data_IF_587292786575
#
_entry.id   IF_587292786575
#
_cell.length_a   1.000
_cell.length_b   1.000
_cell.length_c   1.000
_cell.angle_alpha   90.00
_cell.angle_beta   90.00
_cell.angle_gamma   90.00
#
_symmetry.space_group_name_H-M   'P 1'
#
loop_
_entity.id
_entity.type
_entity.pdbx_description
1 polymer ?
2 water ?
#
# COMPACT_ATOMS: atom_id res chain seq x y z
N UNK A 25 0.28 9.47 -12.90
CA UNK A 25 -1.13 9.06 -12.56
C UNK A 25 -1.23 7.83 -11.64
N UNK A 26 -2.02 7.96 -10.58
CA UNK A 26 -2.40 6.81 -9.79
C UNK A 26 -3.93 6.73 -9.78
N UNK A 27 -4.46 5.55 -10.12
CA UNK A 27 -5.92 5.30 -10.09
C UNK A 27 -6.30 4.19 -9.09
N UNK A 28 -7.36 4.40 -8.30
CA UNK A 28 -7.83 3.38 -7.37
C UNK A 28 -8.56 2.33 -8.16
N UNK A 29 -8.14 1.08 -8.05
CA UNK A 29 -8.79 -0.05 -8.72
C UNK A 29 -9.91 -0.54 -7.80
N UNK A 30 -9.59 -0.70 -6.54
CA UNK A 30 -10.54 -1.25 -5.61
C UNK A 30 -10.19 -0.90 -4.20
N UNK A 31 -11.21 -0.91 -3.36
CA UNK A 31 -11.01 -0.85 -1.93
C UNK A 31 -11.94 -1.72 -1.11
N UNK A 32 -11.60 -1.95 0.14
CA UNK A 32 -12.32 -2.92 0.94
C UNK A 32 -11.96 -2.70 2.38
N UNK A 33 -12.92 -2.92 3.29
CA UNK A 33 -12.62 -2.97 4.72
C UNK A 33 -12.47 -4.47 4.99
N UNK A 34 -11.36 -4.90 5.56
CA UNK A 34 -11.25 -6.32 5.81
C UNK A 34 -10.60 -6.55 7.19
N UNK A 35 -10.84 -7.72 7.80
CA UNK A 35 -10.14 -8.03 9.04
C UNK A 35 -8.65 -8.19 8.77
N UNK A 36 -7.79 -7.56 9.58
CA UNK A 36 -6.34 -7.76 9.48
C UNK A 36 -5.97 -9.22 9.72
N UNK A 37 -5.24 -9.84 8.79
CA UNK A 37 -4.78 -11.21 9.05
C UNK A 37 -3.61 -11.16 10.01
N UNK A 38 -3.17 -12.31 10.50
CA UNK A 38 -2.19 -12.33 11.56
C UNK A 38 -0.92 -11.61 11.12
N UNK A 39 -0.49 -11.83 9.88
CA UNK A 39 0.79 -11.21 9.43
C UNK A 39 0.67 -9.72 9.37
N UNK A 40 -0.43 -9.26 8.78
CA UNK A 40 -0.67 -7.84 8.68
C UNK A 40 -0.88 -7.19 10.05
N UNK A 41 -1.60 -7.89 10.93
CA UNK A 41 -1.82 -7.38 12.27
C UNK A 41 -0.50 -7.21 13.01
N UNK A 42 0.39 -8.19 12.94
CA UNK A 42 1.76 -8.08 13.53
C UNK A 42 2.55 -6.89 12.95
N UNK A 43 2.54 -6.74 11.63
CA UNK A 43 3.20 -5.56 11.05
C UNK A 43 2.64 -4.25 11.59
N UNK A 44 1.32 -4.11 11.63
CA UNK A 44 0.71 -2.87 12.05
C UNK A 44 0.58 -2.74 13.57
N UNK A 45 0.98 -3.76 14.31
CA UNK A 45 0.82 -3.81 15.76
C UNK A 45 -0.60 -3.58 16.20
N UNK A 46 -1.51 -4.34 15.61
CA UNK A 46 -2.92 -4.30 15.99
C UNK A 46 -3.37 -5.73 16.28
N UNK A 47 -4.58 -5.88 16.84
CA UNK A 47 -5.13 -7.19 17.17
C UNK A 47 -5.54 -7.86 15.86
N UNK A 48 -5.10 -9.10 15.65
CA UNK A 48 -5.60 -9.87 14.54
C UNK A 48 -7.11 -9.76 14.48
N UNK A 49 -7.62 -9.58 13.27
CA UNK A 49 -9.07 -9.46 13.04
C UNK A 49 -9.64 -8.03 13.04
N UNK A 50 -8.84 -7.09 13.49
CA UNK A 50 -9.28 -5.72 13.52
C UNK A 50 -9.46 -5.21 12.11
N UNK A 51 -10.57 -4.52 11.83
CA UNK A 51 -10.82 -4.02 10.48
C UNK A 51 -9.78 -3.02 10.04
N UNK A 52 -9.27 -3.21 8.84
CA UNK A 52 -8.38 -2.26 8.22
C UNK A 52 -8.94 -1.93 6.87
N UNK A 53 -8.46 -0.83 6.30
CA UNK A 53 -8.81 -0.44 4.92
C UNK A 53 -7.77 -0.98 3.89
N UNK A 54 -8.22 -1.73 2.88
CA UNK A 54 -7.37 -2.23 1.86
C UNK A 54 -7.62 -1.34 0.64
N UNK A 55 -6.56 -0.84 0.00
CA UNK A 55 -6.66 -0.03 -1.21
C UNK A 55 -5.75 -0.62 -2.24
N UNK A 56 -6.26 -0.85 -3.44
CA UNK A 56 -5.41 -1.26 -4.55
C UNK A 56 -5.36 -0.13 -5.57
N UNK A 57 -4.14 0.27 -5.90
CA UNK A 57 -3.87 1.47 -6.71
C UNK A 57 -2.87 1.14 -7.79
N UNK A 58 -3.13 1.65 -9.00
CA UNK A 58 -2.28 1.36 -10.14
C UNK A 58 -1.65 2.68 -10.51
N UNK A 59 -0.34 2.72 -10.47
CA UNK A 59 0.37 3.95 -10.73
C UNK A 59 0.95 3.84 -12.10
N UNK A 60 0.64 4.80 -12.96
CA UNK A 60 1.25 4.87 -14.28
C UNK A 60 2.08 6.15 -14.45
N UNK A 61 3.20 5.97 -15.13
CA UNK A 61 4.21 7.01 -15.29
C UNK A 61 4.30 7.36 -16.78
N UNK A 62 3.66 8.47 -17.14
CA UNK A 62 3.64 8.96 -18.52
C UNK A 62 2.69 8.19 -19.43
N UNK A 63 1.67 7.58 -18.83
CA UNK A 63 0.73 6.70 -19.53
C UNK A 63 1.34 5.30 -19.85
N UNK A 64 2.38 4.93 -19.11
CA UNK A 64 2.80 3.54 -19.01
C UNK A 64 2.59 3.11 -17.55
N UNK A 65 2.09 1.90 -17.35
CA UNK A 65 1.82 1.38 -16.00
C UNK A 65 3.14 1.02 -15.30
N UNK A 66 3.44 1.76 -14.23
CA UNK A 66 4.67 1.59 -13.45
C UNK A 66 4.51 0.49 -12.39
N UNK A 67 3.56 0.66 -11.47
CA UNK A 67 3.48 -0.25 -10.37
C UNK A 67 2.06 -0.43 -9.85
N UNK A 68 1.85 -1.57 -9.20
CA UNK A 68 0.61 -1.91 -8.51
C UNK A 68 0.87 -1.84 -7.01
N UNK A 69 0.06 -1.06 -6.30
CA UNK A 69 0.23 -0.81 -4.89
C UNK A 69 -0.99 -1.31 -4.15
N UNK A 70 -0.77 -2.12 -3.12
CA UNK A 70 -1.82 -2.58 -2.20
C UNK A 70 -1.51 -2.04 -0.82
N UNK A 71 -2.27 -1.05 -0.39
CA UNK A 71 -2.09 -0.43 0.90
C UNK A 71 -3.06 -1.04 1.92
N UNK A 72 -2.61 -1.26 3.14
CA UNK A 72 -3.46 -1.67 4.22
C UNK A 72 -3.20 -0.69 5.38
N UNK A 73 -4.27 -0.03 5.79
CA UNK A 73 -4.26 1.16 6.64
C UNK A 73 -5.03 0.93 7.95
N UNK A 74 -4.38 1.23 9.09
CA UNK A 74 -5.05 1.20 10.37
C UNK A 74 -5.99 2.40 10.46
N UNK A 75 -7.25 2.17 10.28
CA UNK A 75 -8.24 3.24 10.21
C UNK A 75 -8.56 3.88 11.57
N UNK A 76 -8.25 3.18 12.66
CA UNK A 76 -8.45 3.74 14.02
C UNK A 76 -7.66 5.02 14.23
N UNK A 77 -6.56 5.17 13.51
CA UNK A 77 -5.69 6.33 13.65
C UNK A 77 -6.09 7.52 12.77
N UNK A 78 -6.93 7.29 11.75
CA UNK A 78 -7.42 8.33 10.84
C UNK A 78 -8.91 8.19 10.63
N UNK A 79 -9.66 8.73 11.61
CA UNK A 79 -11.09 8.98 11.53
C UNK A 79 -11.41 9.67 10.21
N UNK A 80 -12.22 8.97 9.38
CA UNK A 80 -12.78 9.52 8.14
C UNK A 80 -12.21 8.96 6.85
N UNK A 81 -11.12 8.18 6.97
CA UNK A 81 -10.33 7.79 5.81
C UNK A 81 -11.14 6.89 4.87
N UNK A 82 -12.06 6.14 5.46
CA UNK A 82 -12.85 5.22 4.67
C UNK A 82 -13.78 6.00 3.71
N UNK A 83 -14.05 7.28 3.98
CA UNK A 83 -14.97 8.06 3.15
C UNK A 83 -14.27 8.79 2.03
N UNK A 84 -12.95 8.76 1.98
CA UNK A 84 -12.19 9.51 0.96
C UNK A 84 -12.27 8.84 -0.43
N UNK A 85 -12.26 9.63 -1.50
CA UNK A 85 -12.03 9.12 -2.86
C UNK A 85 -10.57 9.40 -3.23
N UNK A 86 -9.77 8.35 -3.23
CA UNK A 86 -8.37 8.51 -3.52
C UNK A 86 -8.05 8.48 -5.02
N UNK A 87 -9.08 8.52 -5.87
CA UNK A 87 -8.92 9.00 -7.25
C UNK A 87 -8.86 10.53 -7.24
N UNK A 88 -9.33 11.13 -6.15
CA UNK A 88 -9.41 12.60 -6.00
C UNK A 88 -8.46 13.17 -4.91
N UNK A 89 -7.88 12.31 -4.09
CA UNK A 89 -7.03 12.76 -2.99
C UNK A 89 -5.82 11.90 -2.98
N UNK A 90 -4.72 12.43 -2.44
CA UNK A 90 -3.48 11.66 -2.27
C UNK A 90 -3.46 10.92 -0.93
N UNK A 91 -2.98 9.69 -0.94
CA UNK A 91 -3.18 8.81 0.21
C UNK A 91 -2.47 9.33 1.44
N UNK A 92 -1.16 9.55 1.35
CA UNK A 92 -0.38 9.85 2.53
C UNK A 92 -0.60 11.25 3.12
N UNK A 93 -0.74 12.28 2.27
CA UNK A 93 -1.22 13.56 2.77
C UNK A 93 -2.52 13.45 3.50
N UNK A 94 -3.42 12.58 3.03
CA UNK A 94 -4.71 12.43 3.66
C UNK A 94 -4.62 11.72 5.02
N UNK A 95 -3.77 10.72 5.12
CA UNK A 95 -3.47 10.04 6.38
C UNK A 95 -3.00 11.10 7.37
N UNK A 96 -2.12 12.00 6.92
CA UNK A 96 -1.54 13.01 7.79
C UNK A 96 -2.57 14.02 8.24
N UNK A 97 -3.41 14.53 7.33
CA UNK A 97 -4.47 15.43 7.74
C UNK A 97 -5.46 14.86 8.72
N UNK A 98 -5.99 13.70 8.39
CA UNK A 98 -6.99 13.07 9.22
C UNK A 98 -6.45 12.62 10.59
N UNK A 99 -5.20 12.19 10.67
CA UNK A 99 -4.62 11.79 11.94
C UNK A 99 -4.12 12.99 12.76
N UNK A 100 -3.86 14.10 12.07
CA UNK A 100 -3.06 15.21 12.58
C UNK A 100 -1.69 14.75 13.14
N UNK A 101 -1.12 13.74 12.48
CA UNK A 101 0.19 13.20 12.84
C UNK A 101 1.08 13.27 11.60
N UNK A 102 2.40 13.43 11.76
CA UNK A 102 3.32 13.37 10.65
C UNK A 102 3.85 11.96 10.54
N UNK A 103 4.05 11.51 9.31
CA UNK A 103 4.84 10.32 9.00
C UNK A 103 6.33 10.57 9.17
N UNK A 104 6.95 9.80 10.06
CA UNK A 104 8.30 9.96 10.43
C UNK A 104 9.26 8.85 10.09
N UNK A 105 8.76 7.65 9.80
CA UNK A 105 9.59 6.50 9.44
C UNK A 105 8.91 5.57 8.48
N UNK A 106 9.77 4.85 7.79
CA UNK A 106 9.47 3.92 6.72
C UNK A 106 10.48 2.78 6.83
N UNK A 107 10.06 1.55 6.54
CA UNK A 107 10.99 0.46 6.38
C UNK A 107 10.52 -0.26 5.12
N UNK A 108 11.43 -0.71 4.27
CA UNK A 108 11.04 -1.51 3.16
C UNK A 108 11.91 -2.73 3.10
N UNK A 109 11.37 -3.77 2.48
CA UNK A 109 12.03 -5.04 2.28
C UNK A 109 11.77 -5.44 0.86
N UNK A 110 12.81 -5.74 0.13
CA UNK A 110 12.71 -5.96 -1.28
C UNK A 110 12.94 -7.46 -1.60
N UNK A 111 12.14 -8.00 -2.50
CA UNK A 111 12.18 -9.44 -2.84
C UNK A 111 11.78 -9.67 -4.30
N UNK A 112 12.31 -10.71 -4.93
CA UNK A 112 11.86 -11.14 -6.28
C UNK A 112 10.62 -11.98 -6.14
N UNK A 113 9.59 -11.67 -6.92
CA UNK A 113 8.42 -12.55 -7.03
C UNK A 113 8.04 -12.83 -8.50
N UNK A 114 7.18 -13.82 -8.72
CA UNK A 114 6.62 -14.07 -10.06
C UNK A 114 5.15 -13.60 -10.05
N UNK A 115 4.91 -12.39 -10.58
CA UNK A 115 3.71 -11.52 -10.32
C UNK A 115 2.38 -12.18 -9.91
N UNK A 116 1.89 -13.10 -10.76
CA UNK A 116 0.56 -13.71 -10.62
C UNK A 116 -0.35 -13.31 -11.78
N UNK A 117 -1.48 -14.02 -11.92
CA UNK A 117 -2.34 -13.87 -13.09
C UNK A 117 -3.09 -12.57 -13.02
N UNK A 118 -3.75 -12.35 -11.90
CA UNK A 118 -4.58 -11.18 -11.71
C UNK A 118 -3.81 -9.88 -11.61
N UNK A 119 -2.72 -9.90 -10.84
CA UNK A 119 -1.79 -8.78 -10.78
C UNK A 119 -1.14 -8.59 -12.10
N UNK A 120 -0.78 -9.71 -12.73
CA UNK A 120 -0.18 -9.71 -14.06
C UNK A 120 -1.04 -8.87 -14.96
N UNK A 121 -2.35 -9.12 -14.92
CA UNK A 121 -3.28 -8.45 -15.79
C UNK A 121 -3.28 -6.94 -15.56
N UNK A 122 -3.17 -6.52 -14.33
CA UNK A 122 -3.09 -5.09 -14.07
C UNK A 122 -1.83 -4.41 -14.62
N UNK A 123 -0.72 -5.13 -14.69
CA UNK A 123 0.56 -4.56 -15.11
C UNK A 123 1.00 -5.00 -16.51
N UNK A 124 0.21 -5.88 -17.11
CA UNK A 124 0.49 -6.48 -18.41
C UNK A 124 1.51 -7.56 -18.33
N UNK A 125 2.42 -7.45 -17.39
CA UNK A 125 3.37 -8.52 -17.24
C UNK A 125 2.74 -9.87 -17.64
N UNK A 126 3.56 -10.74 -18.19
CA UNK A 126 3.16 -12.10 -18.43
C UNK A 126 2.99 -12.67 -17.07
N UNK A 127 1.87 -13.30 -16.81
CA UNK A 127 1.76 -13.94 -15.54
C UNK A 127 3.08 -14.67 -15.44
N UNK A 128 3.43 -15.11 -14.25
CA UNK A 128 4.67 -15.85 -14.04
C UNK A 128 5.95 -15.10 -14.44
N UNK A 129 5.80 -13.89 -14.95
CA UNK A 129 6.94 -12.99 -15.05
C UNK A 129 7.47 -12.65 -13.64
N UNK A 130 8.77 -12.44 -13.51
CA UNK A 130 9.33 -11.96 -12.25
C UNK A 130 9.25 -10.42 -12.11
N UNK A 131 8.82 -9.96 -10.95
CA UNK A 131 8.75 -8.54 -10.68
C UNK A 131 9.47 -8.26 -9.38
N UNK A 132 9.83 -6.99 -9.15
CA UNK A 132 10.34 -6.60 -7.86
C UNK A 132 9.15 -6.42 -6.93
N UNK A 133 9.21 -7.10 -5.80
CA UNK A 133 8.20 -6.95 -4.79
C UNK A 133 8.80 -6.20 -3.60
N UNK A 134 8.09 -5.21 -3.13
CA UNK A 134 8.45 -4.45 -1.95
C UNK A 134 7.36 -4.58 -0.91
N UNK A 135 7.74 -4.84 0.35
CA UNK A 135 6.83 -4.62 1.49
C UNK A 135 7.32 -3.39 2.19
N UNK A 136 6.44 -2.47 2.52
CA UNK A 136 6.82 -1.25 3.17
C UNK A 136 5.92 -0.98 4.34
N UNK A 137 6.52 -0.68 5.47
CA UNK A 137 5.79 -0.36 6.67
C UNK A 137 6.05 1.12 6.92
N UNK A 138 4.99 1.88 7.13
CA UNK A 138 5.00 3.34 7.31
C UNK A 138 4.49 3.67 8.71
N UNK A 139 5.20 4.56 9.42
CA UNK A 139 5.00 4.82 10.84
C UNK A 139 4.79 6.31 11.06
N UNK A 140 3.91 6.63 12.01
CA UNK A 140 3.91 7.95 12.61
C UNK A 140 5.01 8.11 13.63
N UNK A 141 5.20 7.13 14.47
CA UNK A 141 6.24 7.21 15.45
C UNK A 141 6.83 5.84 15.46
N UNK A 142 7.97 5.74 16.11
CA UNK A 142 8.70 4.50 16.16
C UNK A 142 7.81 3.39 16.68
N UNK A 143 6.86 3.69 17.54
CA UNK A 143 6.01 2.64 18.08
C UNK A 143 4.60 2.59 17.52
N UNK A 144 4.30 3.38 16.50
CA UNK A 144 2.97 3.48 15.95
C UNK A 144 2.98 3.39 14.41
N UNK A 145 2.92 2.17 13.86
CA UNK A 145 2.69 1.97 12.45
C UNK A 145 1.31 2.45 12.04
N UNK A 146 1.17 2.90 10.80
CA UNK A 146 -0.14 3.33 10.29
C UNK A 146 -0.53 2.59 9.00
N UNK A 147 0.46 2.14 8.22
CA UNK A 147 0.14 1.58 6.90
C UNK A 147 1.17 0.57 6.53
N UNK A 148 0.72 -0.51 5.86
CA UNK A 148 1.55 -1.64 5.42
C UNK A 148 1.21 -1.89 3.96
N UNK A 149 2.17 -1.60 3.09
CA UNK A 149 2.00 -1.66 1.66
C UNK A 149 2.80 -2.76 1.01
N UNK A 150 2.22 -3.34 -0.02
CA UNK A 150 2.87 -4.29 -0.89
C UNK A 150 2.89 -3.69 -2.27
N UNK A 151 4.08 -3.61 -2.87
CA UNK A 151 4.24 -2.91 -4.15
C UNK A 151 4.83 -3.88 -5.16
N UNK A 152 4.28 -3.86 -6.37
CA UNK A 152 4.67 -4.75 -7.45
C UNK A 152 5.21 -3.87 -8.54
N UNK A 153 6.52 -3.95 -8.75
CA UNK A 153 7.23 -2.92 -9.46
C UNK A 153 7.64 -3.78 -10.59
N UNK A 154 7.41 -3.44 -11.85
CA UNK A 154 7.79 -4.40 -12.91
C UNK A 154 9.11 -3.92 -13.53
N UNK A 155 9.64 -2.82 -13.03
CA UNK A 155 10.88 -2.25 -13.52
C UNK A 155 12.13 -2.38 -12.66
N UNK A 156 12.46 -1.36 -11.86
CA UNK A 156 13.70 -1.42 -11.07
C UNK A 156 13.82 -0.51 -9.86
N UNK A 157 14.47 -1.01 -8.82
CA UNK A 157 14.55 -0.32 -7.54
C UNK A 157 14.54 1.18 -7.71
N UNK A 158 14.03 1.89 -6.71
CA UNK A 158 14.00 3.36 -6.75
C UNK A 158 13.38 4.00 -5.51
N UNK A 159 13.18 3.21 -4.47
CA UNK A 159 12.85 3.74 -3.18
C UNK A 159 14.19 4.15 -2.58
N UNK A 160 15.26 3.84 -3.27
CA UNK A 160 16.57 4.18 -2.77
C UNK A 160 17.09 5.45 -3.36
N UNK A 161 17.71 6.26 -2.54
CA UNK A 161 18.36 7.48 -3.02
C UNK A 161 17.70 8.70 -2.43
#
# INVERSE_FOLDING_TARGET
NVAYPLGEGLLSFAESLESQKIHFTTEVITSRIEPANRYVAEKLRITPGQDILYLERLRSIGDEKAMLIENRINIELCPGIVEIDFNQHNLFPTIESLSKRKIRYSESRYAARLIGNERGHFLDISEDAPVLHLEQLVFFSRELPVEFGNVWLKGNKYYLGTVLQRRELS
#
